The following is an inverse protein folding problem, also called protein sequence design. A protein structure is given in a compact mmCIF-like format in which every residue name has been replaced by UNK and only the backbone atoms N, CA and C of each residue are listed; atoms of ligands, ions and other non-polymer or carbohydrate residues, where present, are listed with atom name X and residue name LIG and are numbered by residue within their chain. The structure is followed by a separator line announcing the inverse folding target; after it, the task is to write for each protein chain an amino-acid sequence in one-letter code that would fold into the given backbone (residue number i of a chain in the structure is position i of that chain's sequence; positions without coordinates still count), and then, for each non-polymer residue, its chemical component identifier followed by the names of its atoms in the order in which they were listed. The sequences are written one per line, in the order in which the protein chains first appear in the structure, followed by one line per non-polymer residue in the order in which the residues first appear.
data_IF_805818360249
#
_entry.id   IF_805818360249
#
_cell.length_a   1.000
_cell.length_b   1.000
_cell.length_c   1.000
_cell.angle_alpha   90.00
_cell.angle_beta   90.00
_cell.angle_gamma   90.00
#
_symmetry.space_group_name_H-M   'P 1'
#
loop_
_entity.id
_entity.type
_entity.pdbx_description
1 polymer ?
#
# COMPACT_ATOMS: atom_id res chain seq x y z
N UNK A 1 -37.98 -37.30 -3.45
CA UNK A 1 -36.37 -37.25 -3.24
C UNK A 1 -35.87 -35.48 -3.06
N UNK A 2 -37.05 -34.74 -4.01
CA UNK A 2 -36.21 -33.36 -4.18
C UNK A 2 -37.07 -32.19 -4.08
N UNK A 3 -38.42 -32.53 -3.11
CA UNK A 3 -38.86 -31.29 -2.43
C UNK A 3 -38.94 -31.77 -0.98
N UNK A 4 -38.30 -32.66 -0.24
CA UNK A 4 -37.67 -32.94 1.38
C UNK A 4 -36.20 -32.07 1.29
N UNK A 5 -35.28 -31.67 0.38
CA UNK A 5 -33.99 -31.35 0.49
C UNK A 5 -34.13 -29.94 0.67
N UNK A 6 -35.51 -29.37 -0.16
CA UNK A 6 -35.99 -28.08 -0.14
C UNK A 6 -36.03 -27.35 0.81
N UNK A 7 -37.27 -28.33 2.05
CA UNK A 7 -37.83 -27.91 3.34
C UNK A 7 -37.05 -27.82 4.05
N UNK A 8 -36.23 -28.72 4.43
CA UNK A 8 -34.87 -28.72 4.91
C UNK A 8 -34.08 -27.53 4.74
N UNK A 9 -33.51 -27.05 3.64
CA UNK A 9 -32.75 -25.74 3.53
C UNK A 9 -33.10 -25.06 3.66
N UNK A 10 -34.59 -24.60 3.98
CA UNK A 10 -35.52 -23.45 4.20
C UNK A 10 -35.63 -23.31 6.04
N UNK A 11 -35.84 -24.71 6.21
CA UNK A 11 -35.90 -24.65 7.81
C UNK A 11 -34.25 -24.58 8.53
N UNK A 12 -33.06 -24.86 7.99
CA UNK A 12 -32.05 -24.33 8.34
C UNK A 12 -32.21 -23.28 8.50
N UNK A 13 -32.11 -22.50 7.45
CA UNK A 13 -32.00 -20.77 7.09
C UNK A 13 -33.23 -20.38 8.12
N UNK A 14 -34.13 -20.41 8.62
CA UNK A 14 -34.98 -20.17 9.64
C UNK A 14 -34.44 -20.10 10.72
N UNK A 15 -33.97 -21.47 11.23
CA UNK A 15 -32.79 -21.74 12.08
C UNK A 15 -32.02 -20.77 12.58
N UNK A 16 -31.24 -20.35 11.03
CA UNK A 16 -30.34 -19.51 11.61
C UNK A 16 -30.42 -18.04 11.56
N UNK A 17 -31.10 -17.95 11.05
CA UNK A 17 -32.04 -16.10 11.18
C UNK A 17 -32.31 -16.30 13.01
N UNK A 18 -32.88 -17.16 13.34
CA UNK A 18 -33.76 -16.77 14.60
C UNK A 18 -32.71 -16.98 15.59
N UNK A 19 -31.57 -17.70 15.29
CA UNK A 19 -30.28 -17.69 16.27
C UNK A 19 -29.04 -16.75 16.13
N UNK A 20 -29.55 -15.84 14.90
CA UNK A 20 -28.69 -14.91 14.52
C UNK A 20 -28.46 -14.13 15.61
N UNK A 21 -27.21 -13.46 15.93
CA UNK A 21 -26.50 -12.28 16.99
C UNK A 21 -27.11 -11.01 16.08
N UNK A 22 -28.05 -10.73 15.50
CA UNK A 22 -27.99 -9.13 14.93
C UNK A 22 -28.94 -8.38 15.30
N UNK A 23 -28.82 -6.88 15.20
CA UNK A 23 -30.07 -5.94 15.53
C UNK A 23 -31.14 -6.54 15.52
N UNK A 24 -31.81 -6.42 16.43
CA UNK A 24 -33.55 -7.10 16.18
C UNK A 24 -34.37 -6.29 14.99
N UNK A 25 -34.30 -5.04 14.63
CA UNK A 25 -34.93 -4.81 13.68
C UNK A 25 -34.36 -5.64 12.64
N UNK A 26 -33.31 -5.79 12.17
CA UNK A 26 -32.66 -6.64 11.14
C UNK A 26 -33.08 -8.10 10.95
N UNK A 27 -33.00 -8.83 12.01
CA UNK A 27 -33.99 -9.60 12.62
C UNK A 27 -35.31 -9.97 12.06
N UNK A 28 -36.13 -8.47 12.38
CA UNK A 28 -37.39 -8.88 12.03
C UNK A 28 -37.68 -8.68 10.61
N UNK A 29 -36.65 -8.03 9.78
CA UNK A 29 -36.81 -7.79 7.69
C UNK A 29 -36.22 -9.26 7.46
N UNK A 30 -35.23 -9.99 7.75
CA UNK A 30 -34.82 -11.36 7.49
C UNK A 30 -35.85 -11.96 7.57
N UNK A 31 -36.43 -12.26 9.10
CA UNK A 31 -37.97 -13.10 8.59
C UNK A 31 -39.04 -12.79 7.92
N UNK A 32 -38.85 -11.37 7.78
CA UNK A 32 -40.29 -11.28 6.97
C UNK A 32 -40.13 -11.37 5.00
N UNK A 33 -38.65 -11.16 4.63
CA UNK A 33 -38.23 -11.53 3.19
C UNK A 33 -38.16 -13.55 3.51
N UNK A 34 -37.71 -13.95 4.25
CA UNK A 34 -37.87 -15.54 4.33
C UNK A 34 -38.58 -16.06 4.41
N UNK A 35 -40.10 -15.45 5.20
CA UNK A 35 -41.48 -15.56 4.90
C UNK A 35 -42.45 -15.75 3.57
N UNK A 36 -41.53 -14.37 2.91
CA UNK A 36 -42.19 -14.13 1.24
C UNK A 36 -41.46 -15.28 0.34
N UNK A 37 -39.91 -15.56 0.77
CA UNK A 37 -39.63 -17.09 -0.11
C UNK A 37 -40.01 -17.84 -0.38
N UNK A 38 -40.69 -18.51 0.92
CA UNK A 38 -41.24 -19.75 1.51
C UNK A 38 -42.03 -19.69 0.35
N UNK A 39 -43.29 -18.43 0.05
CA UNK A 39 -44.30 -18.27 -0.75
C UNK A 39 -44.03 -18.32 -2.05
N UNK A 40 -42.80 -18.82 -2.37
CA UNK A 40 -42.41 -18.80 -3.63
C UNK A 40 -41.99 -20.02 -4.81
N UNK A 41 -42.13 -20.32 -5.72
CA UNK A 41 -42.18 -21.09 -6.48
C UNK A 41 -40.26 -21.49 -6.26
N UNK A 42 -39.94 -22.67 -5.81
CA UNK A 42 -38.91 -23.34 -5.54
C UNK A 42 -37.84 -23.63 -7.09
N UNK A 43 -36.81 -22.23 -6.88
CA UNK A 43 -36.03 -22.41 -8.15
C UNK A 43 -36.49 -21.33 -8.87
N UNK A 44 -37.09 -20.28 -8.55
CA UNK A 44 -37.13 -18.79 -9.25
C UNK A 44 -36.07 -17.97 -8.87
N UNK A 45 -35.80 -17.02 -9.80
CA UNK A 45 -34.91 -15.84 -9.53
C UNK A 45 -35.21 -15.27 -8.47
N UNK A 46 -36.04 -15.05 -8.55
CA UNK A 46 -36.72 -13.68 -6.89
C UNK A 46 -36.39 -14.56 -5.57
N UNK A 47 -36.22 -15.81 -5.55
CA UNK A 47 -36.42 -16.74 -4.43
C UNK A 47 -34.69 -16.56 -4.14
N UNK A 48 -33.45 -17.44 -5.45
CA UNK A 48 -32.03 -16.74 -5.45
C UNK A 48 -31.94 -15.80 -4.97
N UNK A 49 -32.26 -14.48 -5.21
CA UNK A 49 -31.94 -13.48 -4.59
C UNK A 49 -31.99 -13.14 -3.13
N UNK A 50 -33.06 -13.24 -2.78
CA UNK A 50 -33.60 -13.26 -1.39
C UNK A 50 -32.51 -14.29 -0.61
N UNK A 51 -32.72 -15.86 -1.04
CA UNK A 51 -31.40 -16.21 -0.66
C UNK A 51 -29.99 -15.91 -0.36
N UNK A 52 -29.22 -15.68 -1.27
CA UNK A 52 -28.46 -14.88 -1.35
C UNK A 52 -28.21 -13.91 -0.81
N UNK A 53 -28.95 -12.62 -0.19
CA UNK A 53 -28.96 -11.58 0.95
C UNK A 53 -29.05 -11.96 1.77
N UNK A 54 -29.91 -12.80 2.39
CA UNK A 54 -30.35 -13.95 3.83
C UNK A 54 -28.63 -14.22 4.02
N UNK A 55 -28.32 -14.78 3.03
CA UNK A 55 -27.20 -16.06 3.46
C UNK A 55 -25.47 -14.82 3.71
N UNK A 56 -25.65 -13.28 2.88
CA UNK A 56 -24.89 -12.32 2.87
C UNK A 56 -24.98 -12.04 3.99
N UNK A 57 -25.99 -11.25 4.86
CA UNK A 57 -26.35 -10.79 5.84
C UNK A 57 -25.90 -11.55 7.20
N UNK A 58 -26.29 -12.60 7.25
CA UNK A 58 -25.90 -13.85 8.01
C UNK A 58 -24.50 -13.89 8.35
N UNK A 59 -24.14 -13.83 7.09
CA UNK A 59 -22.16 -14.58 7.05
C UNK A 59 -21.73 -12.95 7.39
N UNK A 60 -22.06 -11.63 7.47
CA UNK A 60 -21.39 -10.73 8.35
C UNK A 60 -20.91 -10.79 9.51
N UNK A 61 -19.57 -10.64 10.25
CA UNK A 61 -19.63 -10.45 11.57
C UNK A 61 -19.84 -9.08 12.50
N UNK A 62 -21.17 -9.47 13.21
CA UNK A 62 -22.05 -8.47 13.33
C UNK A 62 -21.48 -8.49 15.18
N UNK A 63 -21.11 -9.51 16.00
CA UNK A 63 -20.49 -9.18 16.90
C UNK A 63 -19.21 -10.29 17.50
N UNK A 64 -18.36 -10.40 15.84
CA UNK A 64 -17.70 -11.34 16.36
C UNK A 64 -16.35 -10.72 15.90
N UNK A 65 -15.29 -10.69 17.31
CA UNK A 65 -14.38 -9.84 17.18
C UNK A 65 -12.91 -10.59 17.74
N UNK A 66 -12.01 -10.13 17.15
CA UNK A 66 -10.40 -10.43 17.97
C UNK A 66 -10.53 -9.53 19.33
N UNK A 67 -9.73 -10.24 20.43
CA UNK A 67 -9.20 -9.30 21.27
C UNK A 67 -8.14 -8.75 21.34
N UNK A 68 -8.00 -7.33 21.50
CA UNK A 68 -6.42 -6.31 21.53
C UNK A 68 -5.81 -7.00 22.70
N UNK A 69 -4.50 -7.18 22.08
CA UNK A 69 -3.48 -7.30 23.20
C UNK A 69 -2.09 -6.17 22.36
N UNK A 70 -1.94 -5.11 22.94
CA UNK A 70 -1.43 -4.28 22.66
C UNK A 70 -0.29 -4.76 23.76
N UNK A 71 0.91 -4.56 23.26
CA UNK A 71 2.35 -5.04 24.11
C UNK A 71 3.02 -3.68 23.23
N UNK A 72 3.66 -2.92 24.18
CA UNK A 72 4.55 -1.69 22.93
C UNK A 72 5.70 -2.29 22.30
N UNK A 73 6.17 -2.95 23.49
CA UNK A 73 7.70 -3.73 23.49
C UNK A 73 7.67 -4.81 22.45
N UNK A 74 6.80 -5.82 22.93
CA UNK A 74 6.57 -6.58 21.61
C UNK A 74 6.33 -5.90 20.00
N UNK A 75 5.22 -4.57 20.20
CA UNK A 75 5.19 -4.42 18.97
C UNK A 75 6.53 -3.42 18.56
N UNK A 76 7.14 -3.13 18.81
CA UNK A 76 8.83 -2.81 18.25
C UNK A 76 9.39 -3.56 18.17
N UNK A 77 9.57 -4.67 18.39
CA UNK A 77 9.82 -6.05 17.82
C UNK A 77 9.31 -6.64 17.00
N UNK A 78 8.23 -6.59 16.55
CA UNK A 78 7.80 -7.05 14.97
C UNK A 78 8.08 -6.12 14.17
N UNK A 79 7.98 -4.56 14.51
CA UNK A 79 8.44 -3.64 13.76
C UNK A 79 9.93 -3.70 12.95
N UNK A 80 10.87 -3.79 14.17
CA UNK A 80 11.73 -4.21 13.97
C UNK A 80 12.46 -5.26 12.79
N UNK A 81 11.94 -6.99 13.21
CA UNK A 81 12.19 -7.92 12.45
C UNK A 81 11.43 -7.75 11.11
N UNK A 82 10.60 -7.08 10.96
CA UNK A 82 9.55 -6.74 9.52
C UNK A 82 10.49 -5.78 8.67
N UNK A 83 10.97 -4.50 9.18
CA UNK A 83 11.15 -3.39 8.44
C UNK A 83 13.05 -3.19 9.22
N UNK A 84 13.76 -2.57 7.83
CA UNK A 84 15.11 -2.66 7.96
C UNK A 84 15.12 -0.63 8.35
N UNK A 85 15.68 0.07 9.21
CA UNK A 85 15.47 1.42 9.44
C UNK A 85 13.96 2.08 9.94
N UNK A 86 13.61 3.44 8.99
CA UNK A 86 12.32 3.59 9.81
C UNK A 86 12.03 4.14 10.55
N UNK A 87 12.89 4.44 11.63
CA UNK A 87 13.01 4.63 13.17
C UNK A 87 11.53 5.65 13.15
N UNK A 88 11.81 6.99 12.68
CA UNK A 88 10.92 7.92 12.76
C UNK A 88 9.13 7.07 13.12
N UNK A 89 9.31 6.53 11.42
CA UNK A 89 7.85 5.93 11.26
C UNK A 89 7.46 4.90 12.05
N UNK A 90 8.75 3.73 12.84
CA UNK A 90 8.21 2.77 13.40
C UNK A 90 7.91 4.13 14.74
N UNK A 91 8.39 4.84 15.34
CA UNK A 91 7.79 5.62 16.93
C UNK A 91 6.84 6.08 16.24
N UNK A 92 6.20 6.91 15.46
CA UNK A 92 4.98 7.47 15.43
C UNK A 92 4.18 6.29 15.48
N UNK A 93 3.95 5.16 14.55
CA UNK A 93 3.27 4.00 14.96
C UNK A 93 3.22 3.18 16.61
N UNK A 94 4.48 3.57 17.60
CA UNK A 94 4.43 3.14 18.50
C UNK A 94 3.55 3.88 19.64
N UNK A 95 4.13 5.28 19.40
CA UNK A 95 3.29 6.04 19.83
C UNK A 95 1.39 6.42 19.86
N UNK A 96 1.26 5.90 18.49
CA UNK A 96 -0.27 5.83 18.06
C UNK A 96 -0.97 4.21 19.02
N UNK A 97 -0.33 3.54 18.60
CA UNK A 97 -0.53 2.26 19.73
C UNK A 97 -0.50 2.64 20.86
N UNK A 98 0.65 3.29 21.59
CA UNK A 98 0.29 3.94 23.08
C UNK A 98 -0.84 4.48 23.53
N UNK A 99 -1.11 5.25 22.93
CA UNK A 99 -2.37 6.23 23.04
C UNK A 99 -3.60 5.26 22.61
N UNK A 100 -4.17 4.41 22.17
CA UNK A 100 -4.98 3.45 21.81
C UNK A 100 -5.13 2.33 23.10
N UNK A 101 -4.08 1.92 23.76
CA UNK A 101 -3.93 1.40 24.78
C UNK A 101 -4.40 2.04 26.21
N UNK A 102 -4.29 3.02 26.36
CA UNK A 102 -4.07 3.80 27.15
C UNK A 102 -5.94 4.84 27.18
N UNK A 103 -6.26 4.83 26.33
CA UNK A 103 -7.44 5.42 25.95
C UNK A 103 -8.64 4.71 25.53
N UNK A 104 -8.23 3.21 25.63
CA UNK A 104 -9.05 2.25 24.29
C UNK A 104 -10.20 2.54 23.73
N UNK A 105 -10.34 3.92 23.01
CA UNK A 105 -10.46 4.34 22.13
C UNK A 105 -9.44 5.10 20.96
N UNK A 106 -9.86 4.40 19.79
CA UNK A 106 -9.12 5.20 18.93
C UNK A 106 -10.13 6.15 17.72
N UNK A 107 -11.08 6.73 18.79
CA UNK A 107 -11.76 7.84 18.05
C UNK A 107 -11.29 9.28 17.33
N UNK A 108 -10.98 9.25 16.43
CA UNK A 108 -10.26 10.31 15.93
C UNK A 108 -9.50 10.11 14.72
N UNK A 109 -8.13 9.51 14.48
CA UNK A 109 -6.89 9.25 14.17
C UNK A 109 -6.89 8.21 13.31
N UNK A 110 -6.44 8.33 12.00
CA UNK A 110 -6.53 7.72 10.71
C UNK A 110 -5.23 7.61 10.24
N UNK A 111 -4.08 6.79 9.97
CA UNK A 111 -2.85 6.58 9.88
C UNK A 111 -2.92 6.19 8.81
N UNK A 112 -2.18 7.28 7.80
CA UNK A 112 -2.02 7.24 6.40
C UNK A 112 -0.04 7.76 5.72
N UNK A 113 0.05 6.04 5.43
CA UNK A 113 1.45 6.29 5.01
C UNK A 113 1.68 6.52 3.47
N UNK A 114 2.34 8.22 3.54
CA UNK A 114 2.36 8.44 2.22
C UNK A 114 3.97 8.30 1.86
N UNK A 115 4.54 8.05 0.84
CA UNK A 115 5.61 7.99 0.05
C UNK A 115 5.39 7.10 -1.14
N UNK A 116 6.66 6.97 -2.06
CA UNK A 116 6.82 6.31 -3.12
C UNK A 116 6.43 4.63 -2.85
N UNK A 117 6.32 4.14 -4.40
CA UNK A 117 5.90 2.66 -4.62
C UNK A 117 7.19 1.48 -4.02
N UNK A 118 6.95 0.59 -3.53
CA UNK A 118 7.71 0.07 -2.89
C UNK A 118 8.63 0.40 -1.52
N UNK A 119 8.35 1.04 -0.63
CA UNK A 119 8.89 1.24 0.28
C UNK A 119 8.12 0.94 1.49
N UNK A 120 7.55 -0.33 1.36
CA UNK A 120 7.28 -1.06 2.53
C UNK A 120 5.88 -0.47 3.33
N UNK A 121 4.62 0.34 2.82
CA UNK A 121 3.65 1.57 3.21
C UNK A 121 2.96 -0.27 3.45
N UNK A 122 2.78 -0.88 2.56
CA UNK A 122 1.91 -2.41 2.92
C UNK A 122 2.05 -3.25 4.19
N UNK A 123 3.06 -3.34 3.95
CA UNK A 123 3.70 -4.45 5.04
C UNK A 123 3.85 -3.94 6.27
N UNK A 124 4.08 -2.25 6.51
CA UNK A 124 3.56 -1.90 7.82
C UNK A 124 2.50 -1.93 8.32
N UNK A 125 1.47 -2.44 7.27
CA UNK A 125 0.51 -2.15 8.05
C UNK A 125 0.29 -3.36 8.21
N UNK A 126 0.70 -4.75 8.25
CA UNK A 126 0.23 -5.67 8.20
C UNK A 126 1.19 -6.22 9.58
N UNK A 127 2.45 -5.32 9.84
CA UNK A 127 2.97 -5.68 11.09
C UNK A 127 2.10 -5.48 12.02
N UNK A 128 1.95 -3.77 12.05
CA UNK A 128 0.55 -3.27 12.70
C UNK A 128 -0.91 -4.12 13.55
N UNK A 129 -1.10 -4.92 12.24
CA UNK A 129 -2.29 -5.84 12.80
C UNK A 129 -1.79 -7.16 13.02
N UNK A 130 -0.38 -7.71 13.12
CA UNK A 130 0.31 -8.50 13.88
C UNK A 130 0.68 -7.91 15.49
N UNK A 131 0.78 -6.82 15.59
CA UNK A 131 1.34 -6.06 16.34
C UNK A 131 -0.23 -6.21 17.62
N UNK A 132 -1.04 -5.41 17.39
CA UNK A 132 -2.64 -5.92 18.07
C UNK A 132 -3.16 -7.15 17.96
N UNK A 133 -2.49 -8.30 17.32
CA UNK A 133 -3.41 -9.43 17.53
C UNK A 133 -4.31 -9.33 16.62
N UNK A 134 -4.26 -8.72 15.91
CA UNK A 134 -5.85 -8.14 14.87
C UNK A 134 -5.62 -8.85 13.23
N UNK A 135 -6.46 -9.19 12.47
CA UNK A 135 -7.02 -9.85 11.70
C UNK A 135 -6.61 -8.65 10.76
N UNK A 136 -6.32 -9.17 9.27
CA UNK A 136 -5.88 -7.79 8.26
C UNK A 136 -6.43 -8.30 7.21
N UNK A 137 -7.38 -7.23 6.54
CA UNK A 137 -7.92 -7.11 5.44
C UNK A 137 -7.22 -5.70 4.18
N UNK A 138 -7.18 -5.93 3.34
CA UNK A 138 -6.78 -4.86 2.20
C UNK A 138 -7.86 -4.63 0.80
N UNK A 139 -7.95 -3.12 0.62
CA UNK A 139 -9.10 -2.95 -0.50
C UNK A 139 -8.04 -1.44 -1.12
N UNK A 140 -7.77 -2.16 -2.53
CA UNK A 140 -7.23 -1.01 -3.56
C UNK A 140 -8.34 -0.10 -3.45
N UNK A 141 -8.36 1.36 -3.73
CA UNK A 141 -8.73 2.31 -4.04
C UNK A 141 -8.46 2.73 -5.55
N UNK A 142 -6.91 2.35 -6.04
CA UNK A 142 -6.89 2.93 -7.49
C UNK A 142 -7.36 2.42 -8.36
N UNK A 143 -8.60 3.46 -9.22
CA UNK A 143 -9.31 2.91 -10.23
C UNK A 143 -10.32 3.14 -9.59
N UNK A 144 -11.01 3.27 -8.56
CA UNK A 144 -12.71 3.36 -7.71
C UNK A 144 -12.95 4.44 -8.93
N UNK A 145 -13.92 4.44 -9.43
CA UNK A 145 -14.86 5.86 -9.99
C UNK A 145 -16.29 5.78 -9.37
N UNK A 146 -16.88 4.93 -9.10
CA UNK A 146 -18.28 4.59 -8.81
C UNK A 146 -18.55 4.14 -7.05
N UNK A 147 -19.45 5.00 -7.27
CA UNK A 147 -19.52 5.24 -5.23
C UNK A 147 -20.36 3.98 -4.94
N UNK A 148 -20.85 3.34 -5.60
CA UNK A 148 -21.36 2.26 -5.45
C UNK A 148 -20.02 0.75 -5.21
N UNK A 149 -19.54 0.69 -5.68
CA UNK A 149 -18.31 -0.23 -5.72
C UNK A 149 -17.49 0.07 -3.91
N UNK A 150 -17.92 1.22 -3.18
CA UNK A 150 -18.00 1.55 -1.68
C UNK A 150 -19.17 0.72 -0.96
N UNK A 151 -20.02 1.51 -0.96
CA UNK A 151 -21.90 1.29 -0.74
C UNK A 151 -22.32 0.47 -1.09
N UNK A 152 -22.33 -0.59 -2.91
CA UNK A 152 -23.18 -1.31 -2.70
C UNK A 152 -23.92 -0.88 -3.67
N UNK A 153 -24.64 -2.05 -4.60
CA UNK A 153 -25.76 -1.55 -5.02
C UNK A 153 -27.29 -1.93 -4.04
N UNK A 154 -28.27 -1.23 -4.55
CA UNK A 154 -29.65 -1.33 -4.45
C UNK A 154 -29.81 -3.08 -4.64
N UNK A 155 -30.47 -3.66 -3.98
CA UNK A 155 -31.25 -5.60 -4.65
C UNK A 155 -32.09 -5.18 -5.77
N UNK A 156 -32.66 -4.32 -6.08
CA UNK A 156 -33.51 -3.65 -6.81
C UNK A 156 -32.83 -3.99 -8.53
N UNK A 157 -31.71 -3.77 -8.72
CA UNK A 157 -30.82 -3.29 -9.55
C UNK A 157 -30.36 -5.36 -9.80
N UNK A 158 -30.60 -5.39 -11.23
CA UNK A 158 -29.84 -6.90 -11.87
C UNK A 158 -28.14 -7.04 -11.76
N UNK A 159 -27.96 -8.19 -10.70
CA UNK A 159 -25.99 -8.19 -10.55
C UNK A 159 -25.90 -7.63 -9.22
N UNK A 160 -27.13 -6.62 -7.97
CA UNK A 160 -26.56 -6.42 -7.03
C UNK A 160 -25.64 -7.12 -6.24
N UNK A 161 -25.25 -6.43 -5.37
CA UNK A 161 -23.91 -7.00 -4.36
C UNK A 161 -23.66 -5.88 -3.42
N UNK A 162 -22.73 -6.30 -2.25
CA UNK A 162 -22.47 -5.37 -1.61
C UNK A 162 -21.33 -4.89 -1.71
N UNK A 163 -21.06 -3.61 -1.35
CA UNK A 163 -19.52 -3.01 -1.31
C UNK A 163 -18.77 -3.36 -1.11
N UNK A 164 -17.38 -2.97 -1.28
CA UNK A 164 -16.10 -3.47 -1.43
C UNK A 164 -16.09 -3.70 0.59
N UNK A 165 -16.62 -2.62 1.27
CA UNK A 165 -16.03 -2.46 2.95
C UNK A 165 -16.84 -3.82 3.24
N UNK A 166 -18.06 -4.19 3.05
CA UNK A 166 -19.02 -5.51 3.32
C UNK A 166 -18.42 -6.07 3.25
N UNK A 167 -18.06 -6.77 2.04
CA UNK A 167 -17.37 -7.81 1.42
C UNK A 167 -15.98 -7.97 2.06
N UNK A 168 -15.65 -7.12 2.09
CA UNK A 168 -14.14 -7.49 3.19
C UNK A 168 -14.09 -7.63 4.66
N UNK A 169 -15.08 -7.17 5.01
CA UNK A 169 -15.61 -7.68 6.13
C UNK A 169 -16.48 -8.91 6.55
N UNK A 170 -17.21 -9.11 5.42
CA UNK A 170 -17.43 -10.78 5.23
C UNK A 170 -16.47 -11.68 5.56
N UNK A 171 -14.99 -11.93 4.56
CA UNK A 171 -14.18 -12.22 3.89
C UNK A 171 -13.23 -12.13 5.42
N UNK A 172 -12.90 -11.46 5.98
CA UNK A 172 -11.93 -11.59 7.14
C UNK A 172 -13.00 -12.21 8.44
N UNK A 173 -13.93 -11.79 8.80
CA UNK A 173 -14.84 -12.91 9.59
C UNK A 173 -14.69 -11.97 11.18
N UNK A 174 -14.43 -10.59 11.30
CA UNK A 174 -14.55 -10.34 12.40
C UNK A 174 -15.01 -8.42 11.92
N UNK A 175 -14.97 -7.75 13.24
CA UNK A 175 -15.84 -6.55 13.06
C UNK A 175 -14.63 -5.69 13.38
N UNK A 176 -13.65 -6.32 14.00
CA UNK A 176 -12.45 -5.52 14.44
C UNK A 176 -11.19 -5.71 13.99
N UNK A 177 -11.35 -5.64 12.18
CA UNK A 177 -9.35 -5.98 11.59
C UNK A 177 -9.05 -4.57 11.32
N UNK A 178 -7.39 -4.49 11.31
CA UNK A 178 -6.93 -4.11 10.84
C UNK A 178 -7.78 -3.54 9.07
N UNK A 179 -8.20 -2.69 8.42
CA UNK A 179 -8.36 -2.43 7.38
C UNK A 179 -7.49 -1.77 6.61
N UNK A 180 -6.69 -1.92 5.68
CA UNK A 180 -6.01 -1.24 4.73
C UNK A 180 -6.87 -0.91 3.64
N UNK A 181 -6.84 0.81 3.10
CA UNK A 181 -7.07 1.45 1.72
C UNK A 181 -5.93 1.76 1.20
N UNK A 182 -5.45 0.83 -0.09
CA UNK A 182 -4.12 1.17 -0.44
C UNK A 182 -4.88 2.18 -1.91
N UNK A 183 -3.78 2.97 -2.18
CA UNK A 183 -3.74 4.10 -3.29
C UNK A 183 -5.26 5.06 -2.79
N UNK A 184 -5.03 5.88 -1.84
CA UNK A 184 -6.41 6.50 -1.63
C UNK A 184 -5.84 7.62 -2.33
N UNK A 185 -5.02 8.09 -2.89
CA UNK A 185 -5.07 9.47 -3.75
C UNK A 185 -5.15 8.90 -5.37
N UNK A 186 -5.09 7.74 -5.45
CA UNK A 186 -6.16 7.69 -7.03
C UNK A 186 -7.53 7.37 -7.11
N UNK A 187 -8.31 7.72 -6.39
CA UNK A 187 -9.34 7.57 -6.52
C UNK A 187 -10.19 8.72 -7.32
N UNK A 188 -10.92 8.38 -8.42
CA UNK A 188 -11.32 9.73 -9.24
C UNK A 188 -13.10 9.61 -8.99
N UNK A 189 -13.39 10.91 -9.08
CA UNK A 189 -14.96 11.24 -9.55
C UNK A 189 -14.97 11.58 -10.93
N UNK A 190 -16.43 10.58 -11.09
CA UNK A 190 -17.11 10.72 -12.12
C UNK A 190 -18.41 11.04 -11.92
N UNK A 191 -19.09 11.35 -13.29
CA UNK A 191 -20.77 11.66 -13.45
C UNK A 191 -21.71 10.07 -12.26
N UNK A 192 -20.96 9.23 -11.61
CA UNK A 192 -21.65 8.30 -11.37
C UNK A 192 -21.50 8.09 -9.52
N UNK A 193 -20.65 9.40 -9.10
CA UNK A 193 -20.93 9.66 -7.85
C UNK A 193 -19.21 9.93 -7.58
N UNK A 194 -19.65 10.31 -6.24
CA UNK A 194 -18.34 10.53 -5.67
C UNK A 194 -18.07 9.50 -4.17
N UNK A 195 -16.71 8.66 -4.70
CA UNK A 195 -16.18 7.64 -4.19
C UNK A 195 -15.46 8.29 -2.56
N UNK A 196 -14.88 9.91 -2.75
CA UNK A 196 -14.25 10.27 -1.79
C UNK A 196 -15.04 10.70 -0.41
N UNK A 197 -16.64 11.06 -0.55
CA UNK A 197 -17.59 11.07 0.13
C UNK A 197 -17.84 9.69 0.87
N UNK A 198 -17.87 9.01 -0.09
CA UNK A 198 -18.25 7.46 0.73
C UNK A 198 -17.24 7.54 1.32
N UNK A 199 -15.95 7.32 1.31
CA UNK A 199 -14.53 7.50 2.33
C UNK A 199 -14.77 8.35 3.15
N UNK A 200 -15.28 9.44 3.41
CA UNK A 200 -15.56 10.17 4.33
C UNK A 200 -16.53 9.51 6.01
N UNK A 201 -17.47 9.14 5.12
CA UNK A 201 -18.12 7.93 6.00
C UNK A 201 -18.01 6.88 6.63
N UNK A 202 -17.24 5.92 5.94
CA UNK A 202 -16.11 5.21 6.32
C UNK A 202 -15.33 5.31 7.28
N UNK A 203 -14.51 6.84 7.25
CA UNK A 203 -13.39 6.95 8.26
C UNK A 203 -13.16 7.71 9.10
N UNK A 204 -15.03 8.61 8.88
CA UNK A 204 -15.21 9.80 9.76
C UNK A 204 -15.59 9.22 11.44
N UNK A 205 -14.96 9.01 12.52
CA UNK A 205 -15.55 8.60 13.69
C UNK A 205 -16.61 9.16 14.27
N UNK A 206 -17.23 10.13 13.33
CA UNK A 206 -18.72 10.43 13.77
C UNK A 206 -19.36 10.06 13.48
N UNK A 207 -19.51 9.18 11.95
CA UNK A 207 -20.09 8.93 10.90
C UNK A 207 -20.62 7.14 10.72
N UNK A 208 -18.75 6.77 11.21
CA UNK A 208 -18.87 5.05 10.83
C UNK A 208 -19.24 4.28 11.95
N UNK A 209 -19.74 4.38 13.27
CA UNK A 209 -20.38 3.71 13.89
C UNK A 209 -21.99 3.16 12.90
N UNK A 210 -22.90 4.03 12.11
CA UNK A 210 -23.72 4.14 11.03
C UNK A 210 -23.60 3.83 9.65
N UNK A 211 -22.46 3.02 9.40
CA UNK A 211 -22.22 2.99 7.84
C UNK A 211 -23.39 2.15 6.89
N UNK A 212 -24.19 2.40 6.08
CA UNK A 212 -25.02 1.93 5.37
C UNK A 212 -24.45 1.43 4.06
N UNK A 213 -24.50 0.40 3.70
CA UNK A 213 -24.56 -0.61 2.78
C UNK A 213 -25.69 -0.41 2.04
N UNK A 214 -25.89 0.14 0.72
CA UNK A 214 -27.08 -0.12 0.10
C UNK A 214 -27.88 -1.24 -0.40
N UNK A 215 -26.50 -2.47 -0.70
CA UNK A 215 -27.53 -3.82 -0.40
C UNK A 215 -27.98 -4.34 0.85
N UNK A 216 -27.26 -4.12 2.05
CA UNK A 216 -27.40 -4.64 3.26
C UNK A 216 -28.58 -4.10 3.79
N UNK A 217 -29.20 -2.75 3.40
CA UNK A 217 -30.20 -1.95 3.73
C UNK A 217 -30.15 -1.94 5.19
N UNK A 218 -29.06 -1.86 5.45
CA UNK A 218 -29.02 -1.64 7.27
C UNK A 218 -27.84 -1.08 7.57
N UNK A 219 -27.37 -0.10 8.85
CA UNK A 219 -26.16 0.08 9.26
C UNK A 219 -25.33 -1.22 9.36
N UNK A 220 -23.97 -0.96 9.34
CA UNK A 220 -22.93 -1.60 9.91
C UNK A 220 -22.39 -0.47 11.03
N UNK A 221 -22.10 -1.17 12.19
CA UNK A 221 -20.60 -0.01 12.78
C UNK A 221 -19.41 -0.50 12.57
N UNK A 222 -18.62 0.44 11.98
CA UNK A 222 -17.32 0.40 11.66
C UNK A 222 -16.01 1.01 13.09
N UNK A 223 -16.59 1.42 14.18
CA UNK A 223 -15.88 2.04 14.65
C UNK A 223 -14.94 1.26 15.39
N UNK A 224 -14.99 -0.05 15.59
CA UNK A 224 -13.87 -0.98 15.94
C UNK A 224 -12.85 -1.03 14.88
N UNK A 225 -12.77 -0.68 13.89
CA UNK A 225 -12.02 -1.07 12.70
C UNK A 225 -10.85 -0.29 12.92
N UNK A 226 -9.61 -0.70 12.94
CA UNK A 226 -8.70 -0.07 12.95
C UNK A 226 -8.00 0.42 11.58
N UNK A 227 -8.43 1.54 10.88
CA UNK A 227 -7.74 2.34 9.47
C UNK A 227 -6.36 2.42 9.18
N UNK A 228 -6.05 2.00 8.14
CA UNK A 228 -4.90 2.36 7.64
C UNK A 228 -4.88 3.28 6.25
N UNK A 229 -4.13 3.82 5.80
CA UNK A 229 -4.16 4.61 3.93
C UNK A 229 -3.08 4.58 3.88
N UNK A 230 -2.46 4.35 2.47
CA UNK A 230 -0.99 4.55 1.45
C UNK A 230 -1.66 5.64 0.71
N UNK A 231 -0.87 6.44 0.50
CA UNK A 231 -0.69 7.47 -0.47
C UNK A 231 0.83 7.24 -1.55
N UNK A 232 0.78 7.49 -3.12
CA UNK A 232 1.96 7.92 -2.73
C UNK A 232 2.39 9.45 -3.46
N UNK A 233 1.44 10.07 -3.21
CA UNK A 233 1.04 11.54 -3.10
C UNK A 233 0.26 11.97 -2.67
N UNK A 234 1.09 13.08 -1.67
CA UNK A 234 0.03 13.53 -0.62
C UNK A 234 -1.11 14.71 -1.45
N UNK A 235 -0.88 15.16 -2.39
CA UNK A 235 -1.66 16.02 -3.57
C UNK A 235 -2.43 15.43 -3.86
N UNK A 236 -2.64 14.22 -4.32
CA UNK A 236 -4.07 13.70 -4.74
C UNK A 236 -4.69 12.96 -3.74
N UNK A 237 -4.77 12.90 -2.70
CA UNK A 237 -5.57 12.95 -1.51
C UNK A 237 -6.84 13.72 -1.18
N UNK A 238 -7.88 13.63 -1.16
CA UNK A 238 -8.98 14.81 -1.30
C UNK A 238 -9.16 15.90 0.14
N UNK A 239 -9.02 16.81 0.26
CA UNK A 239 -8.62 17.87 1.16
C UNK A 239 -9.15 16.86 2.54
N UNK A 240 -11.11 16.80 2.71
CA UNK A 240 -11.48 16.63 3.46
C UNK A 240 -11.12 15.22 4.28
N UNK A 241 -10.79 14.15 3.80
CA UNK A 241 -9.72 13.02 4.03
C UNK A 241 -8.67 13.36 4.62
N UNK A 242 -7.76 13.66 3.81
CA UNK A 242 -6.39 14.16 4.47
C UNK A 242 -6.73 15.07 5.72
N UNK A 243 -7.49 16.10 6.53
CA UNK A 243 -7.56 16.93 7.31
C UNK A 243 -7.95 15.88 8.74
N UNK A 244 -8.31 14.44 8.33
CA UNK A 244 -8.61 13.85 8.93
C UNK A 244 -7.23 12.84 9.01
N UNK A 245 -6.62 12.94 8.92
CA UNK A 245 -5.51 11.57 8.45
C UNK A 245 -3.77 12.36 9.39
N UNK A 246 -3.62 11.39 10.27
CA UNK A 246 -2.31 11.48 10.91
C UNK A 246 -1.47 10.62 9.82
N UNK A 247 -0.77 12.02 9.24
CA UNK A 247 0.45 12.34 7.52
C UNK A 247 1.49 11.37 8.21
N UNK A 248 2.11 10.12 7.81
CA UNK A 248 3.11 9.51 8.29
C UNK A 248 4.12 9.40 6.88
N UNK A 249 4.62 10.65 6.43
CA UNK A 249 5.61 10.36 5.46
C UNK A 249 6.91 9.17 5.20
N UNK A 250 7.14 8.70 4.03
CA UNK A 250 8.34 7.68 4.09
C UNK A 250 9.39 7.87 2.98
N UNK A 251 10.25 8.44 3.23
CA UNK A 251 11.03 8.70 2.27
C UNK A 251 11.99 7.47 1.41
N UNK A 252 12.47 7.66 0.29
CA UNK A 252 13.00 7.03 -0.75
C UNK A 252 14.18 6.31 0.22
N UNK A 253 14.57 5.07 -0.04
CA UNK A 253 15.34 4.69 0.66
C UNK A 253 16.87 5.13 -0.35
N UNK A 254 17.49 4.69 0.62
CA UNK A 254 19.23 5.07 0.45
C UNK A 254 19.86 3.97 -0.28
N UNK A 255 21.12 3.66 -1.04
CA UNK A 255 21.73 2.56 -1.52
C UNK A 255 22.11 1.79 -0.70
N UNK A 256 22.35 1.73 0.98
CA UNK A 256 23.36 1.50 1.51
C UNK A 256 21.68 1.09 2.10
N UNK A 257 20.77 0.97 2.65
CA UNK A 257 19.26 0.78 2.88
C UNK A 257 19.14 -0.39 2.21
N UNK A 258 19.27 -0.03 0.83
CA UNK A 258 18.72 -1.10 -0.10
C UNK A 258 19.74 -2.69 0.10
N UNK A 259 20.81 -2.30 0.64
CA UNK A 259 21.56 -3.65 0.35
C UNK A 259 21.57 -4.68 1.47
N UNK A 260 20.85 -3.77 3.03
CA UNK A 260 20.57 -3.88 4.25
C UNK A 260 18.78 -5.09 3.97
N UNK A 261 18.38 -4.13 3.14
CA UNK A 261 16.75 -4.89 3.37
C UNK A 261 17.10 -6.20 2.40
N UNK A 262 17.97 -5.93 1.16
CA UNK A 262 17.84 -7.41 0.27
C UNK A 262 18.60 -8.13 1.06
N UNK A 263 19.69 -8.04 1.94
CA UNK A 263 20.11 -8.82 2.89
C UNK A 263 19.40 -8.94 3.93
N UNK A 264 18.98 -8.59 4.83
CA UNK A 264 17.91 -9.29 5.68
C UNK A 264 16.64 -10.20 5.57
N UNK A 265 15.82 -8.88 4.35
CA UNK A 265 14.84 -9.09 4.06
C UNK A 265 14.49 -10.26 2.59
N UNK A 266 14.87 -9.26 1.82
CA UNK A 266 14.45 -9.62 0.10
C UNK A 266 14.97 -11.12 -0.25
N UNK A 267 16.20 -11.23 0.18
CA UNK A 267 17.38 -12.70 -0.27
C UNK A 267 16.45 -14.04 0.14
N UNK A 268 16.57 -14.01 2.14
CA UNK A 268 15.94 -14.89 2.18
C UNK A 268 14.42 -15.30 2.01
N UNK A 269 13.26 -14.08 1.69
CA UNK A 269 12.10 -14.65 1.75
C UNK A 269 12.23 -15.13 0.69
N UNK A 270 12.69 -14.09 -0.31
CA UNK A 270 12.50 -14.59 -2.27
C UNK A 270 13.30 -16.02 -2.53
N UNK A 271 14.45 -16.33 -2.22
CA UNK A 271 14.77 -18.10 -1.81
C UNK A 271 13.81 -18.73 -0.92
N UNK A 272 13.34 -18.78 0.07
CA UNK A 272 11.81 -19.66 0.31
C UNK A 272 11.11 -19.69 -0.83
N UNK A 273 10.86 -18.86 -1.04
CA UNK A 273 9.35 -18.75 -2.33
C UNK A 273 9.98 -19.32 -3.69
N UNK A 274 10.92 -19.55 -3.77
CA UNK A 274 11.46 -20.27 -5.00
C UNK A 274 11.71 -21.33 -4.81
N UNK A 275 11.91 -21.93 -3.23
CA UNK A 275 11.98 -23.51 -3.58
C UNK A 275 13.14 -23.98 -3.06
N UNK A 276 14.31 -22.90 -2.70
CA UNK A 276 15.65 -23.03 -2.54
C UNK A 276 15.61 -22.62 -0.86
N UNK A 277 14.97 -23.13 -0.05
CA UNK A 277 15.16 -23.08 1.43
C UNK A 277 16.24 -24.14 1.90
N UNK A 278 16.35 -25.48 1.77
CA UNK A 278 17.30 -26.20 2.14
C UNK A 278 18.85 -25.70 1.37
N UNK A 279 19.18 -24.71 0.42
CA UNK A 279 20.63 -24.71 -0.47
C UNK A 279 20.97 -23.41 0.72
N UNK A 280 22.49 -23.59 0.77
CA UNK A 280 23.00 -22.03 1.48
C UNK A 280 23.30 -21.13 -0.08
N UNK A 281 22.43 -20.35 -0.34
CA UNK A 281 22.87 -19.65 -1.20
C UNK A 281 23.17 -18.36 -0.58
N UNK A 282 24.31 -17.77 -0.82
CA UNK A 282 25.35 -16.53 -0.27
C UNK A 282 25.28 -15.52 -1.53
N UNK A 283 25.37 -14.26 -1.29
CA UNK A 283 25.70 -13.06 -2.09
C UNK A 283 26.15 -12.05 -1.53
N UNK A 284 27.36 -11.87 -2.23
CA UNK A 284 28.61 -10.78 -1.72
C UNK A 284 27.64 -9.33 -1.80
N UNK A 285 27.90 -8.53 -1.10
CA UNK A 285 27.92 -6.87 -0.90
C UNK A 285 27.93 -6.54 -2.37
N UNK A 286 28.73 -6.73 -3.20
CA UNK A 286 29.05 -6.15 -4.39
C UNK A 286 28.03 -6.86 -5.29
N UNK A 287 27.91 -8.18 -5.29
CA UNK A 287 27.13 -8.20 -5.77
C UNK A 287 25.68 -8.10 -6.04
N UNK A 288 25.16 -7.62 -5.03
CA UNK A 288 23.87 -6.90 -4.67
C UNK A 288 23.44 -5.18 -4.93
N UNK A 289 24.92 -4.83 -4.71
CA UNK A 289 24.60 -3.45 -5.20
C UNK A 289 25.26 -3.63 -6.90
N UNK A 290 25.65 -4.32 -7.41
CA UNK A 290 25.29 -4.16 -9.05
C UNK A 290 24.02 -4.40 -9.37
N UNK A 291 23.42 -5.11 -8.68
CA UNK A 291 21.96 -5.57 -8.83
C UNK A 291 21.07 -4.09 -8.71
N UNK A 292 21.52 -3.57 -7.38
CA UNK A 292 20.60 -2.02 -7.43
C UNK A 292 21.21 -1.23 -8.58
N UNK A 293 22.19 -1.11 -8.60
CA UNK A 293 22.72 0.27 -9.71
C UNK A 293 22.43 -0.16 -10.83
N UNK A 294 22.77 -1.26 -11.17
CA UNK A 294 22.44 -1.42 -12.84
C UNK A 294 21.68 -2.18 -13.49
N UNK A 295 20.68 -2.86 -12.21
CA UNK A 295 19.96 -3.59 -13.14
C UNK A 295 18.38 -2.84 -12.44
N UNK A 296 18.45 -2.16 -11.39
CA UNK A 296 16.72 -0.89 -10.92
C UNK A 296 17.08 0.58 -10.87
N UNK A 297 15.93 0.72 -11.07
CA UNK A 297 16.39 2.73 -10.59
C UNK A 297 14.82 2.51 -10.19
N UNK A 298 14.92 3.13 -8.88
CA UNK A 298 13.46 2.65 -8.22
C UNK A 298 13.60 3.61 -6.76
N UNK A 299 12.94 4.40 -6.07
CA UNK A 299 12.91 4.73 -4.51
C UNK A 299 12.61 3.67 -4.05
N UNK A 300 12.22 2.93 -4.28
CA UNK A 300 11.69 1.50 -2.86
C UNK A 300 12.52 0.38 -3.25
N UNK A 301 12.39 -0.91 -3.19
CA UNK A 301 13.05 -2.27 -3.29
C UNK A 301 12.44 -3.26 -4.01
N UNK A 302 10.89 -3.01 -5.10
CA UNK A 302 9.93 -3.91 -5.53
C UNK A 302 10.74 -4.37 -6.86
N UNK A 303 11.78 -3.70 -7.65
CA UNK A 303 12.16 -3.98 -8.53
C UNK A 303 13.44 -4.96 -8.28
N UNK A 304 13.89 -4.32 -7.43
CA UNK A 304 15.31 -5.18 -6.39
C UNK A 304 14.67 -6.99 -6.50
N UNK A 305 13.35 -6.84 -5.81
CA UNK A 305 12.79 -8.25 -4.96
C UNK A 305 12.79 -8.75 -6.50
N UNK A 306 12.01 -8.06 -7.35
CA UNK A 306 12.34 -9.08 -8.64
C UNK A 306 13.01 -9.19 -9.08
N UNK A 307 14.13 -8.78 -9.43
CA UNK A 307 15.66 -8.95 -10.21
C UNK A 307 16.33 -10.17 -9.35
N UNK A 308 16.04 -10.22 -7.85
CA UNK A 308 16.31 -11.70 -7.11
C UNK A 308 15.86 -12.24 -7.36
N UNK A 309 14.28 -12.60 -7.28
CA UNK A 309 13.64 -13.76 -7.48
C UNK A 309 13.74 -13.98 -9.48
N UNK A 310 14.68 -13.27 -10.16
CA UNK A 310 15.05 -13.92 -11.60
C UNK A 310 16.06 -14.67 -11.12
N UNK A 311 17.41 -14.01 -9.70
CA UNK A 311 18.21 -14.83 -9.91
C UNK A 311 17.73 -16.50 -9.43
N UNK A 312 16.94 -16.29 -8.48
CA UNK A 312 16.85 -17.53 -7.63
C UNK A 312 16.12 -18.45 -8.42
N UNK A 313 15.22 -18.39 -9.55
CA UNK A 313 14.71 -18.58 -10.82
C UNK A 313 15.23 -19.56 -11.53
N UNK A 314 16.70 -18.54 -11.83
CA UNK A 314 17.75 -19.39 -12.74
C UNK A 314 18.83 -20.47 -11.85
N UNK A 315 19.11 -20.19 -10.46
CA UNK A 315 19.60 -20.59 -10.00
C UNK A 315 18.69 -22.38 -9.73
N UNK A 316 17.84 -22.20 -9.22
CA UNK A 316 16.74 -23.15 -9.15
C UNK A 316 16.88 -24.44 -11.15
N UNK A 317 17.02 -23.29 -11.93
CA UNK A 317 16.96 -24.15 -13.30
C UNK A 317 18.25 -24.84 -13.43
N UNK A 318 19.64 -24.22 -12.93
CA UNK A 318 20.79 -24.40 -13.48
C UNK A 318 20.78 -25.76 -12.29
N UNK A 319 20.66 -25.85 -10.91
CA UNK A 319 20.87 -26.90 -10.20
C UNK A 319 20.31 -28.23 -11.03
N UNK A 320 18.67 -28.12 -10.92
CA UNK A 320 18.26 -29.55 -11.29
C UNK A 320 18.84 -29.73 -12.95
N UNK A 321 19.26 -28.84 -14.07
CA UNK A 321 19.85 -29.53 -15.14
C UNK A 321 21.21 -29.93 -15.03
N UNK A 322 22.17 -29.46 -14.19
CA UNK A 322 23.57 -29.76 -13.55
C UNK A 322 22.91 -31.33 -12.92
N UNK A 323 22.03 -31.28 -12.45
CA UNK A 323 22.37 -32.56 -11.63
C UNK A 323 23.58 -32.92 -10.34
N UNK A 324 23.79 -30.98 -9.79
CA UNK A 324 24.87 -30.60 -8.80
C UNK A 324 23.85 -31.40 -7.54
N UNK A 325 24.88 -32.09 -7.04
CA UNK A 325 24.89 -32.29 -5.67
C UNK A 325 25.25 -31.40 -4.77
N UNK A 326 25.71 -30.40 -4.93
CA UNK A 326 26.21 -29.03 -3.96
C UNK A 326 25.23 -28.60 -3.60
N UNK A 327 24.80 -28.33 -2.13
CA UNK A 327 23.62 -27.07 -1.35
C UNK A 327 24.44 -25.95 -1.23
N UNK A 328 25.49 -25.50 -1.64
CA UNK A 328 26.72 -23.93 -1.59
C UNK A 328 26.49 -23.11 -3.07
N UNK A 329 25.50 -22.27 -3.04
CA UNK A 329 25.86 -21.35 -3.76
C UNK A 329 26.52 -20.22 -3.83
N UNK A 330 28.06 -19.76 -4.17
CA UNK A 330 27.84 -18.44 -4.09
C UNK A 330 27.90 -17.30 -5.11
N UNK A 331 27.25 -16.05 -4.84
CA UNK A 331 26.24 -14.93 -6.19
C UNK A 331 27.40 -14.08 -6.52
N UNK A 332 28.36 -13.78 -7.17
CA UNK A 332 29.42 -12.97 -7.20
C UNK A 332 28.85 -11.99 -8.82
N UNK A 333 29.08 -10.71 -8.73
CA UNK A 333 29.17 -9.53 -9.73
C UNK A 333 28.86 -10.64 -11.26
N UNK A 334 29.91 -11.48 -11.60
CA UNK A 334 30.05 -12.22 -12.66
C UNK A 334 29.08 -13.21 -13.02
N UNK A 335 28.10 -13.58 -11.94
CA UNK A 335 27.05 -14.51 -11.90
C UNK A 335 25.98 -13.40 -12.39
N UNK A 336 25.91 -12.26 -11.59
CA UNK A 336 24.97 -11.41 -11.68
C UNK A 336 24.41 -10.85 -13.24
N UNK A 337 25.84 -10.91 -13.77
CA UNK A 337 25.45 -10.76 -15.34
C UNK A 337 25.05 -11.87 -16.32
N UNK A 338 25.49 -13.17 -15.86
CA UNK A 338 25.18 -14.44 -16.33
C UNK A 338 24.23 -14.72 -16.43
N UNK A 339 23.17 -14.20 -15.24
CA UNK A 339 21.76 -14.88 -14.98
C UNK A 339 20.62 -13.09 -15.51
N UNK A 340 21.26 -11.74 -15.23
CA UNK A 340 20.68 -10.83 -15.94
C UNK A 340 21.05 -10.69 -17.08
N UNK A 341 21.97 -10.64 -17.45
CA UNK A 341 22.45 -10.26 -18.75
C UNK A 341 22.65 -8.77 -18.95
N UNK A 342 22.96 -8.21 -19.72
CA UNK A 342 23.90 -6.71 -19.50
C UNK A 342 22.69 -5.61 -19.02
N UNK A 343 23.69 -5.03 -18.20
CA UNK A 343 23.29 -3.63 -17.58
C UNK A 343 22.15 -3.18 -17.80
N UNK A 344 21.08 -2.81 -17.28
CA UNK A 344 20.20 -2.21 -17.90
C UNK A 344 20.64 -0.43 -17.47
N UNK A 345 20.93 -0.01 -16.82
CA UNK A 345 21.79 1.49 -16.40
C UNK A 345 22.88 1.13 -16.45
N UNK A 346 23.41 2.68 -16.73
CA UNK A 346 24.50 3.01 -16.36
C UNK A 346 24.90 4.31 -15.08
N UNK A 347 25.68 3.33 -14.77
CA UNK A 347 26.45 4.23 -13.62
C UNK A 347 27.45 5.68 -14.37
N UNK A 348 27.08 6.82 -14.37
CA UNK A 348 27.78 7.61 -14.72
C UNK A 348 28.89 7.88 -13.30
N UNK A 349 29.97 7.41 -14.06
CA UNK A 349 30.82 7.74 -12.45
C UNK A 349 31.28 9.27 -13.32
N UNK A 350 31.20 9.68 -12.18
CA UNK A 350 32.51 11.40 -12.02
C UNK A 350 33.52 10.62 -11.91
N UNK A 351 34.56 11.12 -13.11
CA UNK A 351 35.81 10.31 -13.20
C UNK A 351 36.62 11.61 -12.66
N UNK A 352 36.18 12.82 -12.50
CA UNK A 352 36.65 14.15 -12.95
C UNK A 352 37.42 14.50 -11.10
N UNK A 353 38.54 13.98 -10.88
CA UNK A 353 38.89 14.68 -9.28
C UNK A 353 39.15 16.41 -9.32
N UNK A 354 39.04 16.33 -10.65
CA UNK A 354 39.30 17.98 -10.92
C UNK A 354 38.58 18.97 -11.13
N UNK A 355 37.79 20.09 -10.57
CA UNK A 355 37.51 20.96 -10.78
C UNK A 355 37.03 21.50 -12.18
N UNK A 356 36.02 21.59 -12.88
CA UNK A 356 36.06 22.81 -13.67
C UNK A 356 35.31 23.99 -13.35
N UNK A 357 36.48 25.19 -14.31
CA UNK A 357 35.82 26.41 -14.27
C UNK A 357 34.19 26.66 -14.61
N UNK A 358 33.49 27.07 -13.78
CA UNK A 358 32.14 27.49 -14.67
C UNK A 358 31.20 26.19 -14.71
N UNK A 359 31.24 24.81 -13.88
CA UNK A 359 30.63 23.93 -13.32
C UNK A 359 30.44 23.33 -12.46
N UNK A 360 29.33 23.90 -11.67
CA UNK A 360 28.70 23.00 -10.77
C UNK A 360 28.16 22.07 -11.02
N UNK A 361 28.11 21.30 -9.82
CA UNK A 361 27.60 19.89 -9.28
C UNK A 361 25.76 20.27 -8.49
N UNK A 362 24.68 20.59 -8.99
CA UNK A 362 23.60 20.93 -8.40
C UNK A 362 22.80 19.77 -7.72
N UNK A 363 22.25 19.58 -6.50
CA UNK A 363 21.82 18.32 -6.16
C UNK A 363 19.86 18.78 -6.91
N UNK A 364 19.64 17.49 -7.20
CA UNK A 364 18.12 17.34 -7.35
C UNK A 364 17.54 16.24 -6.81
N UNK A 365 15.75 16.30 -6.63
CA UNK A 365 15.33 15.07 -5.88
C UNK A 365 14.63 14.90 -7.03
N UNK A 366 14.27 13.46 -7.39
CA UNK A 366 13.63 13.05 -8.38
C UNK A 366 12.38 11.52 -7.51
N UNK A 367 11.24 11.95 -8.43
CA UNK A 367 10.45 10.20 -8.40
C UNK A 367 11.62 8.91 -7.75
N UNK A 368 12.85 8.85 -7.89
CA UNK A 368 13.68 7.49 -8.07
C UNK A 368 14.52 7.97 -7.00
N UNK A 369 14.88 9.08 -6.27
CA UNK A 369 15.35 9.44 -5.10
C UNK A 369 16.60 10.89 -5.53
N UNK A 370 17.34 11.05 -5.11
CA UNK A 370 18.24 12.18 -5.17
C UNK A 370 19.21 11.50 -6.64
N UNK A 371 19.65 13.14 -7.15
CA UNK A 371 20.55 13.06 -7.99
C UNK A 371 21.81 14.03 -8.45
N UNK A 372 22.45 13.91 -8.91
CA UNK A 372 23.15 15.50 -9.48
C UNK A 372 22.68 15.67 -11.03
N UNK A 373 22.82 17.30 -10.92
CA UNK A 373 22.88 18.34 -12.30
C UNK A 373 24.08 18.67 -12.50
N UNK A 374 24.27 18.26 -13.34
CA UNK A 374 25.33 19.27 -14.06
C UNK A 374 25.01 20.82 -14.94
N UNK A 375 25.08 21.79 -13.71
CA UNK A 375 24.92 23.69 -14.51
C UNK A 375 26.64 24.09 -14.86
N UNK A 376 26.39 24.17 -16.09
CA UNK A 376 27.61 25.01 -16.71
C UNK A 376 27.42 26.06 -17.08
N UNK A 377 28.48 27.01 -17.04
CA UNK A 377 28.23 28.50 -17.07
C UNK A 377 29.41 28.66 -17.88
N UNK A 378 28.86 29.48 -19.03
CA UNK A 378 30.07 29.49 -20.15
C UNK A 378 29.85 31.05 -20.49
N UNK A 379 31.54 32.02 -20.56
CA UNK A 379 31.45 33.08 -21.14
C UNK A 379 31.57 33.11 -22.27
N UNK A 380 31.14 34.28 -22.93
CA UNK A 380 31.45 34.46 -24.32
C UNK A 380 31.66 35.62 -24.87
N UNK A 381 31.90 36.26 -25.93
CA UNK A 381 31.95 37.51 -26.46
C UNK A 381 30.46 38.37 -26.91
N UNK A 382 30.14 39.37 -26.65
CA UNK A 382 28.96 39.24 -27.22
C UNK A 382 28.30 40.51 -25.73
N UNK A 383 27.18 41.22 -26.14
CA UNK A 383 25.97 42.36 -25.78
C UNK A 383 26.00 42.18 -24.11
N UNK A 384 26.46 41.14 -23.53
CA UNK A 384 26.23 40.70 -21.71
C UNK A 384 24.33 40.52 -21.79
N UNK A 385 24.06 39.65 -22.51
CA UNK A 385 22.61 38.88 -22.28
C UNK A 385 23.13 37.87 -21.52
N UNK A 386 22.32 37.24 -21.00
CA UNK A 386 22.25 35.86 -20.22
C UNK A 386 21.49 34.68 -21.10
N UNK A 387 21.68 34.07 -21.68
CA UNK A 387 21.28 33.07 -22.32
C UNK A 387 21.33 31.57 -21.51
N UNK A 388 19.95 30.79 -21.51
CA UNK A 388 19.14 30.03 -20.74
C UNK A 388 19.29 28.97 -21.57
N UNK A 389 19.80 27.72 -21.56
CA UNK A 389 19.54 27.02 -22.35
C UNK A 389 19.08 25.68 -21.29
N UNK A 390 18.14 24.51 -21.83
CA UNK A 390 17.68 23.27 -21.30
C UNK A 390 16.44 23.66 -20.83
N UNK A 391 15.94 22.30 -20.49
CA UNK A 391 14.63 22.07 -20.10
C UNK A 391 14.29 22.76 -18.26
N UNK A 392 14.42 24.33 -18.16
CA UNK A 392 14.19 24.54 -17.08
C UNK A 392 12.82 25.23 -16.81
N UNK A 393 12.95 24.83 -15.47
CA UNK A 393 11.37 25.32 -15.17
C UNK A 393 11.67 26.99 -14.60
N UNK A 394 10.30 27.34 -14.36
CA UNK A 394 10.07 29.17 -14.27
C UNK A 394 10.80 29.45 -12.73
N UNK A 395 11.16 28.64 -12.12
CA UNK A 395 11.95 28.58 -10.84
C UNK A 395 13.35 28.89 -10.76
N UNK A 396 14.08 27.76 -11.77
CA UNK A 396 14.99 27.95 -12.42
C UNK A 396 15.46 28.93 -13.03
N UNK A 397 14.99 29.37 -13.93
CA UNK A 397 15.27 30.63 -14.74
C UNK A 397 14.81 32.18 -14.03
N UNK A 398 14.10 32.01 -13.05
CA UNK A 398 14.15 32.88 -12.13
C UNK A 398 15.63 33.12 -11.18
N UNK A 399 15.87 31.94 -10.85
CA UNK A 399 17.01 31.50 -10.16
C UNK A 399 18.47 31.49 -10.69
N UNK A 400 18.61 31.67 -12.26
CA UNK A 400 19.71 31.70 -12.79
C UNK A 400 19.70 33.58 -13.16
N UNK A 401 18.55 33.98 -13.26
CA UNK A 401 18.55 35.62 -13.68
C UNK A 401 19.14 36.23 -12.33
N UNK A 402 18.75 36.04 -10.89
CA UNK A 402 19.08 36.61 -9.69
C UNK A 402 20.79 36.15 -9.69
N UNK A 403 20.85 35.18 -9.78
CA UNK A 403 22.50 34.77 -9.50
C UNK A 403 23.18 35.97 -10.70
N UNK A 404 22.94 36.06 -11.60
CA UNK A 404 23.71 36.72 -12.75
C UNK A 404 23.34 38.47 -12.30
N UNK A 405 22.24 38.97 -11.75
CA UNK A 405 22.31 39.97 -11.34
C UNK A 405 23.01 40.51 -10.01
N UNK A 406 22.80 39.03 -9.20
CA UNK A 406 23.70 39.56 -8.08
C UNK A 406 25.26 39.06 -8.70
N UNK A 407 26.11 38.17 -9.38
CA UNK A 407 27.05 38.47 -9.95
C UNK A 407 28.13 39.69 -10.42
N UNK A 408 26.85 40.70 -11.31
CA UNK A 408 26.76 41.83 -11.89
C UNK A 408 27.28 42.78 -10.77
N UNK A 409 26.24 43.17 -9.52
CA UNK A 409 25.99 43.63 -8.56
C UNK A 409 27.84 43.43 -7.64
N UNK A 410 28.34 42.55 -7.43
CA UNK A 410 29.76 42.22 -6.89
C UNK A 410 30.75 41.85 -7.68
N UNK A 411 30.62 42.32 -8.73
CA UNK A 411 31.82 42.56 -10.31
C UNK A 411 33.15 43.09 -9.58
N UNK A 412 32.69 44.11 -8.69
CA UNK A 412 33.86 45.13 -8.50
C UNK A 412 35.44 44.16 -7.42
N UNK A 413 34.09 44.04 -6.75
CA UNK A 413 34.68 42.55 -5.53
C UNK A 413 35.59 41.11 -6.12
N UNK A 414 34.86 40.74 -7.20
CA UNK A 414 35.57 39.62 -7.62
C UNK A 414 36.76 40.00 -9.06
N UNK A 415 36.46 41.40 -9.43
CA UNK A 415 38.02 41.64 -9.98
C UNK A 415 37.17 41.31 -11.61
N UNK A 416 36.04 41.16 -11.77
CA UNK A 416 35.48 41.29 -13.19
C UNK A 416 35.03 42.43 -13.73
#
# INVERSE_FOLDING_TARGET
GEGTDSDEELEELDQRVRDAKIPQELKDKLAKELSRMKKMPDFSAESSVIRTYLETVLELPWEVSTNDEIDIEKAEKILNEDHYGLEEVKERILEFLAIKKLNNTLKGSIICLVGPPGVGKTSLAHSVARSMNRKFTRISLGGVRDEAEIRGHRRTYVGAMPGRIINSLKQVGVNNPVMLFDEIDKMASDFRGDPASAMLEVLDPAQNNSFEDHYIDHTFDLSNVFFICTANDLGGIPGPLRDRMEIISIESYTEFEKLNIAKKYLIPQTQEENGLKDYKVSFSDKAIMKIINEYTREAGVRNLRREIGKLFRKIAKEILVSKSKSKKISVSETKIKKYLGNAKFRIDKVKEKEGKIGVVNGLAWTAVGGTTLEVQAVKMEGKGVLQLTGKLGDVMKESARVAYSYVRHIKNELGI
#
